data_IF_192502040453
#
_entry.id   IF_192502040453
#
_cell.length_a   1.000
_cell.length_b   1.000
_cell.length_c   1.000
_cell.angle_alpha   90.00
_cell.angle_beta   90.00
_cell.angle_gamma   90.00
#
_symmetry.space_group_name_H-M   'P 1'
#
loop_
_entity.id
_entity.type
_entity.pdbx_description
1 polymer ?
#
# COMPACT_ATOMS: atom_id res chain seq x y z
N UNK A 1 20.48 -3.75 -14.53
CA UNK A 1 19.82 -3.67 -13.18
C UNK A 1 18.46 -4.16 -13.04
N UNK A 2 17.78 -4.85 -12.19
CA UNK A 2 16.76 -4.67 -12.13
C UNK A 2 15.81 -3.50 -12.08
N UNK A 3 14.57 -3.19 -12.72
CA UNK A 3 13.36 -1.89 -12.92
C UNK A 3 13.25 -2.10 -10.95
N UNK A 4 13.80 -1.17 -10.02
CA UNK A 4 13.04 -0.67 -8.70
C UNK A 4 11.91 -0.33 -9.25
N UNK A 5 10.90 -1.50 -8.37
CA UNK A 5 9.43 -0.93 -8.18
C UNK A 5 9.18 0.10 -7.37
N UNK A 6 8.75 1.15 -8.29
CA UNK A 6 8.30 2.56 -7.42
C UNK A 6 7.73 2.91 -6.26
N UNK A 7 6.50 1.98 -6.25
CA UNK A 7 5.73 1.99 -4.86
C UNK A 7 6.10 0.96 -3.72
N UNK A 8 7.26 0.22 -4.22
CA UNK A 8 7.86 -0.66 -2.69
C UNK A 8 7.92 -0.36 -1.70
N UNK A 9 8.89 1.21 -2.12
CA UNK A 9 9.27 2.06 -0.85
C UNK A 9 8.20 1.80 0.51
N UNK A 10 7.10 2.87 -0.41
CA UNK A 10 5.50 2.54 0.46
C UNK A 10 4.91 1.62 1.09
N UNK A 11 5.13 0.54 0.45
CA UNK A 11 5.32 -0.63 1.03
C UNK A 11 5.76 -1.33 2.12
N UNK A 12 6.71 -0.82 1.86
CA UNK A 12 7.74 -1.48 3.24
C UNK A 12 7.43 -0.63 4.26
N UNK A 13 7.10 0.71 4.26
CA UNK A 13 6.23 1.51 4.96
C UNK A 13 5.20 1.53 5.63
N UNK A 14 4.34 0.51 5.10
CA UNK A 14 3.00 0.29 6.09
C UNK A 14 3.35 -1.07 6.54
N UNK A 15 4.50 -1.73 6.61
CA UNK A 15 4.56 -3.04 6.93
C UNK A 15 5.41 -2.23 8.70
N UNK A 16 6.09 -1.68 7.82
CA UNK A 16 6.95 -0.77 9.00
C UNK A 16 6.03 -0.34 10.25
N UNK A 17 4.94 0.44 9.67
CA UNK A 17 4.06 1.40 10.54
C UNK A 17 3.13 0.04 11.19
N UNK A 18 3.15 -0.62 10.70
CA UNK A 18 1.67 -1.82 11.23
C UNK A 18 2.72 -2.59 12.22
N UNK A 19 4.39 -2.91 12.30
CA UNK A 19 4.73 -3.88 13.00
C UNK A 19 4.83 -2.58 14.44
N UNK A 20 5.07 -1.20 14.62
CA UNK A 20 5.06 0.03 15.30
C UNK A 20 3.83 -0.34 16.17
N UNK A 21 2.67 -0.44 15.30
CA UNK A 21 1.21 -0.12 15.51
C UNK A 21 0.29 -1.33 16.42
N UNK A 22 1.18 -2.48 16.38
CA UNK A 22 0.56 -3.67 16.62
C UNK A 22 -0.35 -4.44 15.49
N UNK A 23 -0.06 -4.22 14.13
CA UNK A 23 -0.74 -4.40 13.22
C UNK A 23 -2.51 -3.66 13.23
N UNK A 24 -2.02 -2.59 14.00
CA UNK A 24 -3.47 -1.67 13.82
C UNK A 24 -3.69 -0.64 12.50
N UNK A 25 -4.05 -1.38 11.04
CA UNK A 25 -4.29 -0.45 10.32
C UNK A 25 -5.07 1.28 10.12
N UNK A 26 -5.56 0.96 10.76
CA UNK A 26 -6.47 2.50 11.27
C UNK A 26 -5.12 3.90 11.64
N UNK A 27 -4.18 2.94 11.98
CA UNK A 27 -2.71 3.87 12.67
C UNK A 27 -2.62 4.17 11.49
N UNK A 28 -2.10 3.15 10.53
CA UNK A 28 -1.42 3.30 9.14
C UNK A 28 -2.01 3.91 8.14
N UNK A 29 -3.70 4.48 8.15
CA UNK A 29 -3.93 4.94 7.11
C UNK A 29 -3.23 5.46 6.21
N UNK A 30 -2.75 6.88 6.92
CA UNK A 30 -1.65 7.76 6.09
C UNK A 30 -0.76 6.93 5.03
N UNK A 31 0.04 5.89 5.51
CA UNK A 31 1.19 4.99 4.56
C UNK A 31 0.36 4.35 3.69
N UNK A 32 -0.69 4.12 3.77
CA UNK A 32 -1.95 2.89 2.95
C UNK A 32 -2.16 4.45 1.76
N UNK A 33 -2.64 5.33 2.11
CA UNK A 33 -2.90 6.25 1.57
C UNK A 33 -1.54 6.90 0.62
N UNK A 34 -0.81 7.03 1.14
CA UNK A 34 0.54 7.45 0.04
C UNK A 34 1.14 6.09 -0.60
N UNK A 35 0.77 4.68 -0.20
CA UNK A 35 0.74 3.67 -1.05
C UNK A 35 -0.19 3.90 -2.28
N UNK A 36 -1.45 4.25 -2.29
CA UNK A 36 -2.33 4.35 -3.30
C UNK A 36 -2.35 5.48 -3.95
N UNK A 37 -1.63 6.45 -3.47
CA UNK A 37 -1.17 7.94 -4.39
C UNK A 37 -0.16 7.34 -5.55
N UNK A 38 0.68 6.54 -5.02
CA UNK A 38 1.75 5.95 -5.30
C UNK A 38 1.09 4.91 -6.58
N UNK A 39 0.41 4.02 -6.80
CA UNK A 39 -0.47 3.27 -7.25
C UNK A 39 -1.21 3.73 -8.49
N UNK A 40 -1.74 5.49 -8.15
CA UNK A 40 -2.47 5.56 -9.06
C UNK A 40 -1.73 6.47 -10.34
N UNK A 41 -0.30 6.68 -9.99
CA UNK A 41 0.58 7.13 -11.25
C UNK A 41 1.17 6.29 -11.50
N UNK A 42 1.79 4.96 -10.93
CA UNK A 42 2.37 3.70 -11.26
C UNK A 42 1.92 2.25 -11.49
N UNK A 43 0.38 1.99 -11.46
CA UNK A 43 0.15 0.74 -11.33
C UNK A 43 0.58 -0.46 -12.79
N UNK A 44 0.62 0.59 -13.15
CA UNK A 44 1.26 -0.44 -14.65
C UNK A 44 3.07 -0.70 -14.83
N UNK A 45 3.08 -0.03 -13.74
CA UNK A 45 4.96 -0.16 -13.89
C UNK A 45 5.09 -0.75 -12.70
N UNK A 46 4.05 -0.76 -11.38
CA UNK A 46 4.47 -1.96 -10.12
C UNK A 46 3.72 -2.76 -9.54
N UNK A 47 4.49 -3.91 -9.38
CA UNK A 47 3.92 -5.06 -9.35
C UNK A 47 3.07 -4.87 -7.75
N UNK A 48 3.69 -4.49 -6.88
CA UNK A 48 3.15 -3.73 -5.71
C UNK A 48 1.73 -3.37 -5.84
N UNK A 49 1.58 -2.94 -6.38
CA UNK A 49 -0.23 -2.26 -6.80
C UNK A 49 -1.23 -3.34 -7.04
N UNK A 50 -0.74 -4.80 -7.65
CA UNK A 50 -1.75 -5.41 -8.58
C UNK A 50 -3.05 -5.53 -7.65
N UNK A 51 -2.68 -5.50 -6.35
CA UNK A 51 -3.74 -6.04 -5.13
C UNK A 51 -4.01 -4.39 -4.79
N UNK A 52 -4.07 -3.74 -4.92
CA UNK A 52 -4.10 -2.36 -4.57
C UNK A 52 -5.55 -1.63 -5.11
N UNK A 53 -6.62 -1.70 -4.37
CA UNK A 53 -7.69 -0.99 -4.31
C UNK A 53 -7.31 0.70 -3.80
N UNK A 54 -6.79 1.12 -5.54
CA UNK A 54 -6.78 3.01 -5.79
C UNK A 54 -8.09 3.18 -5.79
N UNK A 55 -9.73 2.45 -6.06
CA UNK A 55 -10.67 3.37 -6.39
C UNK A 55 -11.59 2.95 -4.80
N UNK A 56 -11.44 2.61 -4.14
CA UNK A 56 -12.03 2.35 -2.57
C UNK A 56 -11.61 3.64 -1.88
N UNK A 57 -11.98 3.86 -0.86
CA UNK A 57 -12.40 5.09 0.22
C UNK A 57 -11.68 4.22 0.98
N UNK A 58 -10.74 4.80 2.34
CA UNK A 58 -10.01 4.40 3.10
C UNK A 58 -11.31 3.95 4.52
N UNK A 59 -11.28 2.28 4.46
CA UNK A 59 -11.99 1.71 5.48
C UNK A 59 -12.79 0.81 4.82
N UNK A 60 -12.73 -0.19 4.26
CA UNK A 60 -13.84 -1.57 4.49
C UNK A 60 -13.31 -3.00 4.24
N UNK A 61 -12.09 -3.76 5.25
CA UNK A 61 -11.90 -4.91 4.97
C UNK A 61 -13.20 -5.78 4.57
N UNK A 62 -12.54 -6.30 3.90
CA UNK A 62 -13.09 -7.67 3.21
C UNK A 62 -11.64 -8.59 3.42
N UNK A 63 -11.08 -9.51 4.08
CA UNK A 63 -10.10 -10.44 3.70
C UNK A 63 -10.77 -11.23 2.76
N UNK A 64 -9.91 -11.84 2.00
CA UNK A 64 -10.51 -12.76 0.59
C UNK A 64 -9.24 -13.26 0.14
N UNK A 65 -9.52 -14.30 1.25
CA UNK A 65 -8.70 -15.43 0.96
C UNK A 65 -7.40 -16.08 0.52
#
# INVERSE_FOLDING_TARGET
MPVKDPCKVFACRIQACLNENNYQESACQHAIESMRECCRQWKDKSFVCEGIDIAQKPSEKNESK
#
